data_IF_715336716631
#
_entry.id   IF_715336716631
#
_cell.length_a   1.000
_cell.length_b   1.000
_cell.length_c   1.000
_cell.angle_alpha   90.00
_cell.angle_beta   90.00
_cell.angle_gamma   90.00
#
_symmetry.space_group_name_H-M   'P 1'
#
loop_
_entity.id
_entity.type
_entity.pdbx_description
1 polymer ?
#
# COMPACT_ATOMS: atom_id res chain seq x y z
N UNK A 1 -25.28 -9.71 -11.16
CA UNK A 1 -24.59 -10.32 -11.68
C UNK A 1 -23.09 -10.80 -11.89
N UNK A 2 -22.55 -10.58 -10.54
CA UNK A 2 -21.19 -10.74 -10.67
C UNK A 2 -20.44 -12.12 -10.87
N UNK A 3 -21.15 -13.22 -10.59
CA UNK A 3 -20.52 -14.77 -10.64
C UNK A 3 -20.08 -15.13 -11.75
N UNK A 4 -20.54 -14.46 -13.10
CA UNK A 4 -20.32 -14.91 -14.35
C UNK A 4 -19.41 -14.00 -14.62
N UNK A 5 -18.82 -12.96 -14.40
CA UNK A 5 -17.75 -12.62 -15.19
C UNK A 5 -16.34 -12.68 -14.56
N UNK A 6 -16.85 -12.55 -13.32
CA UNK A 6 -15.64 -13.24 -12.77
C UNK A 6 -15.13 -14.80 -12.79
N UNK A 7 -16.09 -15.73 -12.93
CA UNK A 7 -15.73 -16.68 -13.09
C UNK A 7 -15.45 -16.94 -14.71
N UNK A 8 -15.66 -16.40 -15.45
CA UNK A 8 -15.07 -16.43 -16.87
C UNK A 8 -13.69 -15.92 -17.04
N UNK A 9 -13.29 -14.85 -16.15
CA UNK A 9 -12.34 -14.38 -16.13
C UNK A 9 -11.46 -14.26 -14.85
N UNK A 10 -10.58 -15.06 -14.17
CA UNK A 10 -10.29 -15.73 -12.94
C UNK A 10 -8.96 -14.84 -13.02
N UNK A 11 -7.95 -14.63 -14.08
CA UNK A 11 -6.47 -13.87 -14.47
C UNK A 11 -7.06 -12.33 -13.86
N UNK A 12 -6.30 -11.76 -13.13
CA UNK A 12 -6.43 -10.40 -12.79
C UNK A 12 -6.21 -9.41 -13.97
N UNK A 13 -5.05 -9.70 -14.69
CA UNK A 13 -4.35 -9.56 -15.63
C UNK A 13 -5.48 -9.51 -17.16
N UNK A 14 -5.98 -10.64 -17.21
CA UNK A 14 -7.12 -10.46 -17.98
C UNK A 14 -8.29 -10.00 -17.98
N UNK A 15 -8.83 -9.31 -16.36
CA UNK A 15 -9.83 -8.57 -15.79
C UNK A 15 -9.62 -7.36 -16.29
N UNK A 16 -8.47 -7.01 -15.69
CA UNK A 16 -7.63 -5.62 -16.06
C UNK A 16 -8.12 -5.31 -17.76
N UNK A 17 -6.80 -5.78 -18.68
CA UNK A 17 -7.26 -6.22 -20.32
C UNK A 17 -9.03 -5.43 -20.75
N UNK A 18 -10.15 -6.70 -20.30
CA UNK A 18 -11.13 -6.51 -20.53
C UNK A 18 -11.85 -5.14 -20.04
N UNK A 19 -11.49 -4.59 -18.48
CA UNK A 19 -12.17 -3.60 -17.94
C UNK A 19 -11.69 -2.43 -18.59
N UNK A 20 -10.30 -2.29 -18.85
CA UNK A 20 -9.84 -0.80 -19.56
C UNK A 20 -10.35 -0.96 -21.17
N UNK A 21 -10.07 -2.18 -22.11
CA UNK A 21 -10.67 -2.11 -22.99
C UNK A 21 -12.34 -1.34 -23.09
N UNK A 22 -13.69 -2.01 -22.20
CA UNK A 22 -14.63 -1.75 -22.09
C UNK A 22 -14.67 -0.12 -21.74
N UNK A 23 -13.63 0.62 -20.53
CA UNK A 23 -13.97 2.14 -20.93
C UNK A 23 -13.55 2.94 -22.00
N UNK A 24 -12.56 1.99 -22.71
CA UNK A 24 -11.89 2.97 -23.65
C UNK A 24 -12.75 3.06 -24.79
N UNK A 25 -13.40 1.69 -24.92
CA UNK A 25 -15.26 1.80 -25.89
C UNK A 25 -16.46 2.28 -25.62
N UNK A 26 -16.39 2.30 -24.30
CA UNK A 26 -17.64 2.94 -24.36
C UNK A 26 -18.36 4.62 -23.78
N UNK A 27 -16.85 4.94 -23.05
CA UNK A 27 -16.59 6.52 -22.44
C UNK A 27 -15.86 7.38 -23.02
N UNK A 28 -15.88 6.85 -24.68
CA UNK A 28 -15.27 7.72 -25.74
C UNK A 28 -16.34 9.23 -25.58
N UNK A 29 -15.45 10.16 -25.37
CA UNK A 29 -15.98 12.01 -24.77
C UNK A 29 -17.06 11.54 -23.49
N UNK A 30 -16.50 10.90 -22.65
CA UNK A 30 -17.36 10.65 -21.70
C UNK A 30 -16.56 10.60 -20.53
N UNK A 31 -15.32 10.75 -20.35
CA UNK A 31 -14.36 10.69 -19.00
C UNK A 31 -14.71 11.09 -18.08
N UNK A 32 -15.56 12.01 -17.86
CA UNK A 32 -15.66 12.33 -16.64
C UNK A 32 -16.65 11.29 -15.85
N UNK A 33 -17.21 10.33 -16.48
CA UNK A 33 -18.48 9.28 -16.13
C UNK A 33 -17.75 8.09 -15.77
N UNK A 34 -16.39 8.06 -16.05
CA UNK A 34 -15.33 6.22 -16.20
C UNK A 34 -14.93 6.73 -14.05
N UNK A 35 -14.50 7.37 -14.14
CA UNK A 35 -14.70 7.20 -12.36
C UNK A 35 -15.98 6.76 -11.71
N UNK A 36 -17.45 7.39 -11.96
CA UNK A 36 -18.19 6.93 -11.15
C UNK A 36 -18.84 5.59 -11.54
N UNK A 37 -18.60 5.01 -13.06
CA UNK A 37 -18.62 3.86 -13.48
C UNK A 37 -17.60 2.82 -13.12
N UNK A 38 -16.68 3.29 -12.63
CA UNK A 38 -15.63 1.93 -11.75
C UNK A 38 -16.08 2.34 -10.13
N UNK A 39 -16.32 3.24 -9.36
CA UNK A 39 -16.90 3.75 -7.84
C UNK A 39 -18.23 2.32 -8.13
N UNK A 40 -19.09 2.95 -9.04
CA UNK A 40 -20.11 1.97 -9.03
C UNK A 40 -19.81 0.25 -8.86
N UNK A 41 -19.19 -0.11 -10.01
CA UNK A 41 -18.78 -1.34 -10.03
C UNK A 41 -18.00 -1.93 -9.02
N UNK A 42 -17.13 -1.46 -8.04
CA UNK A 42 -16.37 -1.17 -6.82
C UNK A 42 -17.63 -2.17 -5.93
N UNK A 43 -18.22 -1.11 -5.38
CA UNK A 43 -19.18 -1.46 -4.49
C UNK A 43 -20.51 -2.68 -5.04
N UNK A 44 -20.96 -3.16 -6.26
CA UNK A 44 -21.45 -4.23 -6.67
C UNK A 44 -20.30 -5.41 -6.43
N UNK A 45 -19.05 -5.29 -6.63
CA UNK A 45 -17.92 -6.50 -6.03
C UNK A 45 -18.07 -6.56 -5.08
N UNK A 46 -17.81 -5.67 -4.13
CA UNK A 46 -17.80 -5.34 -2.69
C UNK A 46 -19.06 -6.49 -1.89
N UNK A 47 -20.51 -5.88 -2.33
CA UNK A 47 -21.74 -6.62 -1.77
C UNK A 47 -21.36 -7.59 -2.68
N UNK A 48 -20.97 -8.35 -3.48
CA UNK A 48 -21.36 -9.89 -3.73
C UNK A 48 -20.57 -10.55 -3.09
N UNK A 49 -21.23 -11.56 -2.08
CA UNK A 49 -20.57 -12.00 -1.17
C UNK A 49 -20.48 -13.84 -2.02
N UNK A 50 -21.58 -14.02 -3.36
CA UNK A 50 -20.94 -15.58 -3.99
C UNK A 50 -20.43 -15.56 -5.11
N UNK A 51 -19.86 -14.43 -5.59
CA UNK A 51 -18.77 -15.02 -6.68
C UNK A 51 -17.03 -14.99 -6.99
N UNK A 52 -16.45 -15.43 -5.50
CA UNK A 52 -14.83 -15.27 -5.39
C UNK A 52 -14.78 -16.10 -4.32
N UNK A 53 -13.46 -16.02 -3.78
CA UNK A 53 -12.76 -16.61 -2.67
C UNK A 53 -12.05 -15.08 -2.11
N UNK A 54 -11.97 -14.60 -0.99
CA UNK A 54 -11.62 -13.39 -0.63
C UNK A 54 -10.61 -12.89 -0.72
N UNK A 55 -9.50 -14.01 -1.29
CA UNK A 55 -8.40 -13.08 -1.81
C UNK A 55 -8.83 -12.80 -3.39
N UNK A 56 -9.52 -13.25 -4.07
CA UNK A 56 -9.65 -13.26 -5.78
C UNK A 56 -10.37 -11.85 -5.78
N UNK A 57 -11.54 -11.80 -4.33
CA UNK A 57 -12.25 -10.54 -4.09
C UNK A 57 -11.63 -9.17 -3.92
N UNK A 58 -10.43 -9.70 -2.90
CA UNK A 58 -9.53 -8.45 -2.93
C UNK A 58 -8.55 -7.74 -4.16
N UNK A 59 -8.53 -8.81 -4.91
CA UNK A 59 -7.61 -8.38 -5.77
C UNK A 59 -8.18 -8.11 -6.86
N UNK A 60 -9.54 -8.30 -7.22
CA UNK A 60 -10.53 -7.07 -7.80
C UNK A 60 -10.75 -5.87 -7.63
N UNK A 61 -11.15 -5.88 -5.99
CA UNK A 61 -11.25 -4.45 -6.02
C UNK A 61 -10.29 -3.42 -5.50
N UNK A 62 -8.81 -4.00 -5.42
CA UNK A 62 -7.26 -3.34 -5.55
C UNK A 62 -7.55 -2.38 -7.35
N UNK A 63 -7.28 -3.93 -7.72
CA UNK A 63 -7.53 -3.31 -9.04
C UNK A 63 -8.41 -2.80 -10.01
N UNK A 64 -9.65 -2.42 -9.26
CA UNK A 64 -10.83 -1.14 -9.71
C UNK A 64 -9.91 -0.05 -9.22
N UNK A 65 -9.90 0.01 -8.03
CA UNK A 65 -9.31 1.02 -7.46
C UNK A 65 -8.26 1.85 -7.80
N UNK A 66 -7.34 0.62 -8.00
CA UNK A 66 -6.08 1.72 -9.01
C UNK A 66 -6.37 2.04 -10.60
N UNK A 67 -7.48 1.48 -11.23
CA UNK A 67 -8.00 1.70 -12.64
C UNK A 67 -8.49 3.01 -11.99
N UNK A 68 -9.53 3.64 -10.97
CA UNK A 68 -10.04 4.75 -10.84
C UNK A 68 -9.08 5.83 -10.38
N UNK A 69 -8.13 5.65 -9.87
CA UNK A 69 -7.05 6.40 -9.15
C UNK A 69 -6.15 6.89 -10.60
N UNK A 70 -6.03 6.04 -11.20
CA UNK A 70 -5.66 6.23 -12.78
C UNK A 70 -7.02 7.84 -13.26
N UNK A 71 -7.40 7.13 -13.47
CA UNK A 71 -8.48 8.19 -14.47
C UNK A 71 -8.90 9.34 -13.65
N UNK A 72 -8.31 9.52 -12.35
CA UNK A 72 -8.59 11.07 -11.36
C UNK A 72 -7.60 11.46 -11.96
N UNK A 73 -6.36 10.79 -11.77
CA UNK A 73 -5.05 11.44 -12.52
C UNK A 73 -5.11 11.99 -13.65
N UNK A 74 -5.60 11.13 -14.68
CA UNK A 74 -6.00 11.94 -15.89
C UNK A 74 -7.11 12.70 -16.45
N UNK A 75 -7.77 13.25 -15.45
CA UNK A 75 -9.13 14.04 -15.08
C UNK A 75 -8.25 15.69 -14.63
N UNK A 76 -6.74 15.62 -14.07
CA UNK A 76 -6.51 16.63 -13.33
C UNK A 76 -6.77 16.85 -11.89
N UNK A 77 -8.02 16.13 -11.19
CA UNK A 77 -8.11 15.85 -10.03
C UNK A 77 -6.99 16.11 -8.65
N UNK A 78 -5.61 15.57 -9.06
CA UNK A 78 -4.47 16.21 -8.65
C UNK A 78 -4.03 17.30 -9.34
N UNK A 79 -4.10 18.67 -8.46
CA UNK A 79 -3.46 19.92 -8.81
C UNK A 79 -1.90 19.66 -9.23
N UNK A 80 -1.17 19.51 -10.33
CA UNK A 80 0.32 19.72 -10.87
C UNK A 80 1.10 20.29 -9.39
N UNK A 81 1.70 19.13 -8.96
CA UNK A 81 2.28 19.87 -8.02
C UNK A 81 3.92 21.21 -8.16
N UNK A 82 3.92 20.85 -9.90
CA UNK A 82 4.87 21.51 -9.71
C UNK A 82 4.63 23.29 -9.55
N UNK A 83 3.01 23.76 -9.27
CA UNK A 83 2.66 24.67 -9.04
C UNK A 83 2.00 24.58 -7.13
N UNK A 84 2.51 23.61 -6.31
CA UNK A 84 1.90 23.69 -5.20
C UNK A 84 3.16 23.74 -4.32
N UNK A 85 3.05 25.30 -3.58
CA UNK A 85 4.52 25.50 -2.56
C UNK A 85 3.47 25.14 -1.69
N UNK A 86 4.59 23.96 -1.46
CA UNK A 86 4.46 23.37 0.20
C UNK A 86 4.93 23.95 1.18
N UNK A 87 4.32 24.76 2.27
CA UNK A 87 4.59 24.92 2.89
C UNK A 87 5.02 24.05 4.36
N UNK A 88 6.45 23.42 4.52
CA UNK A 88 6.60 22.53 5.57
C UNK A 88 7.18 23.54 6.21
N UNK A 89 6.83 23.43 7.41
CA UNK A 89 7.57 23.88 8.86
C UNK A 89 8.94 22.95 9.51
N UNK A 90 10.72 23.51 9.25
CA UNK A 90 10.93 22.53 9.35
C UNK A 90 11.21 22.26 10.81
N UNK A 91 11.15 20.98 11.23
CA UNK A 91 11.14 20.44 12.76
C UNK A 91 11.61 21.35 13.64
N UNK A 92 10.97 21.54 14.82
CA UNK A 92 11.67 22.38 15.95
C UNK A 92 13.02 22.63 16.27
N UNK A 93 14.06 21.17 15.83
CA UNK A 93 15.08 21.24 16.18
C UNK A 93 16.12 21.70 15.49
N UNK A 94 15.90 21.88 13.98
CA UNK A 94 16.01 22.64 12.76
C UNK A 94 16.59 23.89 13.03
N UNK A 95 15.70 24.73 13.93
CA UNK A 95 16.58 26.32 14.34
C UNK A 95 17.06 26.55 15.19
N UNK A 96 17.47 25.13 15.95
CA UNK A 96 18.87 25.00 16.91
C UNK A 96 20.43 25.38 16.15
N UNK A 97 21.23 26.04 16.54
CA UNK A 97 22.34 26.29 15.94
C UNK A 97 23.45 25.00 15.93
N UNK A 98 22.82 24.67 16.97
CA UNK A 98 23.63 22.94 16.81
C UNK A 98 23.57 21.89 15.63
N UNK A 99 22.34 21.77 14.43
CA UNK A 99 21.45 20.89 13.76
C UNK A 99 22.66 20.04 13.41
N UNK A 100 24.07 20.18 13.76
CA UNK A 100 24.90 19.51 12.89
C UNK A 100 25.10 17.77 13.80
N UNK A 101 25.10 18.35 15.14
CA UNK A 101 24.91 16.89 16.13
C UNK A 101 24.26 15.65 15.74
N UNK A 102 22.76 16.33 14.98
CA UNK A 102 21.76 15.28 14.82
C UNK A 102 21.39 14.43 14.26
N UNK A 103 22.56 14.72 12.92
CA UNK A 103 22.63 13.72 11.50
C UNK A 103 24.05 12.90 11.16
N UNK A 104 25.05 13.05 12.34
CA UNK A 104 25.90 12.24 12.37
C UNK A 104 25.67 11.32 12.95
N UNK A 105 24.73 10.14 12.24
CA UNK A 105 24.66 8.70 12.79
C UNK A 105 26.39 8.48 12.56
N UNK A 106 26.74 8.47 14.37
CA UNK A 106 28.58 7.97 14.40
C UNK A 106 28.06 6.44 14.10
N UNK A 107 29.08 6.01 13.40
CA UNK A 107 29.32 4.82 13.10
C UNK A 107 29.87 3.93 14.45
N UNK A 108 29.04 3.02 14.67
CA UNK A 108 29.52 2.69 15.56
C UNK A 108 30.68 1.69 15.42
N UNK A 109 32.12 1.66 16.16
CA UNK A 109 32.97 1.10 15.73
C UNK A 109 32.63 -0.42 15.74
N UNK A 110 33.12 -1.74 15.28
CA UNK A 110 32.49 -2.58 14.28
C UNK A 110 33.19 -3.48 16.01
N UNK A 111 32.66 -3.74 16.42
CA UNK A 111 33.08 -4.92 17.86
C UNK A 111 33.66 -6.17 16.89
N UNK A 112 34.85 -6.30 17.55
CA UNK A 112 35.50 -7.44 17.29
C UNK A 112 34.72 -8.46 17.66
N UNK A 113 34.45 -9.85 16.97
CA UNK A 113 33.33 -10.93 17.30
C UNK A 113 34.82 -11.78 18.01
N UNK A 114 34.39 -12.00 19.20
CA UNK A 114 35.40 -12.89 20.48
C UNK A 114 34.73 -14.12 20.32
N UNK A 115 35.60 -15.58 19.51
CA UNK A 115 35.20 -16.68 19.56
C UNK A 115 35.13 -17.19 21.17
N UNK A 116 34.15 -17.95 21.53
CA UNK A 116 33.79 -18.67 22.32
C UNK A 116 34.16 -19.56 22.77
N UNK A 117 34.98 -20.21 23.73
CA UNK A 117 35.96 -21.49 23.83
C UNK A 117 34.60 -22.48 24.01
N UNK A 118 34.66 -24.05 23.86
CA UNK A 118 33.80 -25.31 23.66
C UNK A 118 33.00 -25.26 24.93
N UNK A 119 31.22 -25.63 24.31
CA UNK A 119 30.27 -26.07 25.04
C UNK A 119 30.81 -27.38 26.30
N UNK A 120 30.53 -26.78 27.73
CA UNK A 120 30.01 -27.69 28.22
C UNK A 120 28.47 -27.63 28.36
N UNK A 121 28.14 -29.44 28.57
CA UNK A 121 26.62 -29.12 28.65
C UNK A 121 25.84 -29.35 30.01
N UNK A 122 24.98 -28.29 30.28
CA UNK A 122 24.18 -28.22 31.84
C UNK A 122 22.59 -28.18 31.74
N UNK A 123 21.68 -28.83 31.74
CA UNK A 123 20.17 -29.07 31.74
C UNK A 123 19.02 -27.70 32.17
N UNK A 124 18.16 -27.72 31.54
CA UNK A 124 17.02 -26.45 31.51
C UNK A 124 16.64 -25.76 32.66
N UNK A 125 16.87 -25.22 33.45
CA UNK A 125 15.86 -24.26 33.92
C UNK A 125 15.32 -22.57 33.63
N UNK A 126 14.22 -22.56 33.15
CA UNK A 126 13.14 -21.86 33.25
C UNK A 126 13.81 -20.42 33.49
N UNK A 127 13.63 -19.74 32.04
CA UNK A 127 13.80 -18.12 31.77
C UNK A 127 12.61 -18.01 31.21
N UNK A 128 11.58 -17.01 32.05
CA UNK A 128 10.38 -15.90 31.68
C UNK A 128 11.38 -15.09 30.84
N UNK A 129 10.79 -15.24 29.36
CA UNK A 129 10.98 -13.96 28.36
C UNK A 129 9.76 -13.77 28.72
N UNK A 130 9.80 -12.24 29.40
CA UNK A 130 9.06 -11.18 29.51
C UNK A 130 9.03 -10.07 28.10
N UNK A 131 7.68 -10.72 27.03
CA UNK A 131 7.15 -10.21 26.44
C UNK A 131 6.83 -8.29 26.85
N UNK A 132 7.05 -7.77 26.54
CA UNK A 132 6.86 -6.40 26.44
C UNK A 132 6.38 -5.60 25.51
N UNK A 133 5.51 -5.79 24.83
CA UNK A 133 4.22 -5.21 24.06
C UNK A 133 4.59 -3.52 24.27
N UNK A 134 4.58 -2.83 22.86
CA UNK A 134 4.00 -1.66 22.60
C UNK A 134 3.06 -1.30 23.45
N UNK A 135 2.76 0.26 23.77
CA UNK A 135 1.58 0.86 23.77
C UNK A 135 1.63 2.12 22.49
N UNK A 136 0.65 2.36 21.75
CA UNK A 136 0.76 3.63 20.92
C UNK A 136 0.61 4.90 21.58
N UNK A 137 0.68 5.98 21.84
CA UNK A 137 -0.05 7.37 21.70
C UNK A 137 0.71 8.18 21.05
#
# INVERSE_FOLDING_TARGET
MCSRFFIDFPDVSEQRRKLESYLQNHFVDLEDRKYDYLATLYEVVQESTVCLMSHERRQTLSLISSLALRVLAEQNAIPNAANVTCFYQPAPYVSDGNFSNYYVAQVQPIYPCHPSPPQQYIPPHHHPMYATWLPCN
#
